data_IF_952475833849
#
_entry.id   IF_952475833849
#
_cell.length_a   1.000
_cell.length_b   1.000
_cell.length_c   1.000
_cell.angle_alpha   90.00
_cell.angle_beta   90.00
_cell.angle_gamma   90.00
#
_symmetry.space_group_name_H-M   'P 1'
#
loop_
_entity.id
_entity.type
_entity.pdbx_description
1 polymer ?
#
# COMPACT_ATOMS: atom_id res chain seq x y z
N UNK A 1 -51.56 26.05 27.35
CA UNK A 1 -50.37 25.46 28.34
C UNK A 1 -49.91 24.29 27.89
N UNK A 2 -50.78 23.11 27.28
CA UNK A 2 -50.75 21.57 26.81
C UNK A 2 -49.64 21.59 25.84
N UNK A 3 -50.19 22.16 24.90
CA UNK A 3 -49.59 21.99 23.28
C UNK A 3 -48.14 22.64 23.42
N UNK A 4 -47.54 23.84 24.23
CA UNK A 4 -46.09 24.23 24.19
C UNK A 4 -45.14 23.28 25.13
N UNK A 5 -46.04 22.08 26.19
CA UNK A 5 -45.06 21.16 26.68
C UNK A 5 -45.02 20.30 26.17
N UNK A 6 -46.13 19.56 24.83
CA UNK A 6 -45.98 18.78 23.78
C UNK A 6 -44.66 19.10 23.26
N UNK A 7 -44.16 20.26 22.59
CA UNK A 7 -43.17 20.67 21.99
C UNK A 7 -42.06 20.92 22.14
N UNK A 8 -42.03 21.24 23.59
CA UNK A 8 -40.37 20.73 24.41
C UNK A 8 -40.16 19.75 24.60
N UNK A 9 -41.30 18.52 24.36
CA UNK A 9 -41.41 17.39 24.99
C UNK A 9 -40.83 16.83 23.85
N UNK A 10 -40.77 17.28 22.66
CA UNK A 10 -40.57 16.52 21.25
C UNK A 10 -39.07 16.98 20.98
N UNK A 11 -38.65 17.91 21.47
CA UNK A 11 -37.95 18.91 20.93
C UNK A 11 -36.45 18.38 22.12
N UNK A 12 -36.93 18.18 23.20
CA UNK A 12 -36.00 17.03 24.06
C UNK A 12 -35.33 16.10 23.61
N UNK A 13 -36.39 15.02 23.21
CA UNK A 13 -36.42 14.00 22.65
C UNK A 13 -35.49 13.47 21.19
N UNK A 14 -35.93 14.72 20.65
CA UNK A 14 -35.01 15.01 19.48
C UNK A 14 -33.53 15.25 19.44
N UNK A 15 -32.86 15.90 21.02
CA UNK A 15 -31.70 16.56 21.34
C UNK A 15 -30.89 15.24 22.45
N UNK A 16 -31.66 13.83 22.79
CA UNK A 16 -31.07 13.09 23.16
C UNK A 16 -31.12 11.46 22.21
N UNK A 17 -30.80 12.05 20.39
CA UNK A 17 -30.54 10.96 19.74
C UNK A 17 -28.83 11.02 19.48
N UNK A 18 -28.09 11.46 20.08
CA UNK A 18 -26.48 11.30 19.88
C UNK A 18 -25.95 9.74 19.33
N UNK A 19 -26.40 9.48 18.35
CA UNK A 19 -26.09 8.22 17.35
C UNK A 19 -24.38 8.16 17.17
N UNK A 20 -24.19 7.29 18.83
CA UNK A 20 -22.64 7.34 18.72
C UNK A 20 -22.17 6.28 17.50
N UNK A 21 -22.19 6.83 16.79
CA UNK A 21 -21.27 6.10 15.37
C UNK A 21 -19.90 5.32 15.43
N UNK A 22 -19.84 3.68 16.00
CA UNK A 22 -18.68 3.63 16.41
C UNK A 22 -18.02 2.95 15.08
N UNK A 23 -17.05 3.62 14.78
CA UNK A 23 -16.19 3.65 13.87
C UNK A 23 -15.08 2.56 13.51
N UNK A 24 -15.52 1.28 13.52
CA UNK A 24 -14.55 0.10 13.70
C UNK A 24 -13.04 0.48 12.18
N UNK A 25 -12.12 0.40 13.42
CA UNK A 25 -10.80 0.11 12.06
C UNK A 25 -10.04 -1.02 12.10
N UNK A 26 -10.14 -2.01 11.35
CA UNK A 26 -9.57 -3.13 11.31
C UNK A 26 -7.83 -2.94 11.19
N UNK A 27 -7.08 -2.67 11.90
CA UNK A 27 -5.71 -2.45 12.14
C UNK A 27 -5.03 -3.30 11.64
N UNK A 28 -5.17 -4.56 12.30
CA UNK A 28 -4.27 -5.74 12.27
C UNK A 28 -4.14 -6.38 10.72
N UNK A 29 -5.54 -5.88 9.81
CA UNK A 29 -5.50 -6.29 8.71
C UNK A 29 -5.23 -5.54 7.68
N UNK A 30 -5.10 -4.06 7.87
CA UNK A 30 -4.22 -3.45 6.96
C UNK A 30 -2.69 -3.02 7.26
N UNK A 31 -2.19 -3.89 8.56
CA UNK A 31 -0.89 -4.37 8.68
C UNK A 31 -0.58 -5.21 7.59
N UNK A 32 -1.06 -6.44 7.74
CA UNK A 32 -0.83 -7.40 7.43
C UNK A 32 -0.88 -7.48 5.56
N UNK A 33 -2.33 -6.74 5.16
CA UNK A 33 -2.05 -5.99 3.86
C UNK A 33 -0.70 -5.16 3.50
N UNK A 34 -0.66 -4.15 4.11
CA UNK A 34 0.60 -3.33 4.01
C UNK A 34 1.76 -3.66 4.07
N UNK A 35 2.07 -5.02 5.03
CA UNK A 35 3.41 -5.93 4.73
C UNK A 35 3.69 -6.65 3.66
N UNK A 36 2.79 -7.45 2.90
CA UNK A 36 2.44 -8.02 1.92
C UNK A 36 3.02 -7.31 0.70
N UNK A 37 2.52 -5.72 0.69
CA UNK A 37 1.90 -5.35 -0.46
C UNK A 37 3.58 -4.69 -0.94
N UNK A 38 3.77 -3.99 0.65
CA UNK A 38 5.59 -3.59 0.62
C UNK A 38 6.79 -4.49 0.37
N UNK A 39 6.71 -5.39 0.88
CA UNK A 39 7.58 -6.54 0.77
C UNK A 39 7.32 -7.02 -0.99
N UNK A 40 6.40 -7.09 -1.00
CA UNK A 40 6.17 -7.75 -2.87
C UNK A 40 6.82 -6.46 -3.73
N UNK A 41 6.65 -5.51 -3.53
CA UNK A 41 7.19 -4.48 -4.54
C UNK A 41 8.56 -3.73 -4.12
N UNK A 42 8.92 -4.23 -2.61
CA UNK A 42 10.55 -4.49 -2.22
C UNK A 42 11.41 -5.49 -3.15
N UNK A 43 10.94 -7.11 -2.83
CA UNK A 43 11.41 -7.73 -3.75
C UNK A 43 11.69 -7.51 -4.75
N UNK A 44 13.15 -7.45 -5.37
CA UNK A 44 13.56 -7.31 -6.89
C UNK A 44 13.47 -8.56 -6.90
N UNK A 45 12.70 -8.82 -8.01
CA UNK A 45 12.75 -10.07 -8.66
C UNK A 45 14.06 -10.57 -9.18
N UNK A 46 14.95 -11.85 -8.89
CA UNK A 46 16.19 -12.01 -10.11
C UNK A 46 15.76 -11.97 -11.43
N UNK A 47 16.08 -11.65 -12.21
CA UNK A 47 15.96 -11.55 -13.62
C UNK A 47 16.03 -13.23 -13.96
N UNK A 48 15.34 -14.06 -14.10
CA UNK A 48 15.27 -14.95 -14.42
C UNK A 48 15.12 -14.81 -15.97
N UNK A 49 16.55 -14.51 -16.43
CA UNK A 49 16.60 -15.16 -17.82
C UNK A 49 16.27 -16.52 -18.33
N UNK A 50 15.14 -16.66 -18.21
CA UNK A 50 14.97 -17.79 -19.19
C UNK A 50 15.06 -17.62 -20.50
N UNK A 51 16.68 -18.44 -20.92
CA UNK A 51 17.25 -19.09 -22.15
C UNK A 51 15.89 -19.41 -22.53
N UNK A 52 15.34 -19.65 -23.59
CA UNK A 52 14.79 -20.55 -24.11
C UNK A 52 15.86 -21.37 -24.84
N UNK A 53 15.95 -22.20 -24.59
CA UNK A 53 16.68 -23.24 -24.95
C UNK A 53 15.35 -24.33 -25.83
N UNK A 54 15.77 -24.08 -27.13
CA UNK A 54 14.79 -24.72 -28.18
C UNK A 54 15.25 -26.33 -27.98
N UNK A 55 14.56 -27.39 -27.59
CA UNK A 55 14.99 -28.47 -27.35
C UNK A 55 13.70 -28.86 -28.17
N UNK A 56 13.64 -28.90 -29.58
CA UNK A 56 12.73 -30.07 -30.47
C UNK A 56 13.19 -31.71 -29.93
N UNK A 57 12.29 -32.15 -29.40
CA UNK A 57 12.18 -33.78 -30.12
C UNK A 57 10.48 -34.28 -29.51
N UNK A 58 9.65 -34.44 -31.00
CA UNK A 58 8.57 -35.17 -30.88
C UNK A 58 8.26 -36.78 -29.78
N UNK A 59 7.06 -37.15 -29.89
CA UNK A 59 6.56 -37.61 -28.65
C UNK A 59 7.10 -39.24 -29.02
N UNK A 60 6.36 -40.07 -28.00
CA UNK A 60 5.67 -40.87 -28.23
C UNK A 60 4.49 -41.30 -27.38
N UNK A 61 3.29 -42.01 -27.60
CA UNK A 61 1.96 -41.97 -27.10
C UNK A 61 2.26 -42.48 -25.86
N UNK A 62 0.31 -43.00 -25.22
CA UNK A 62 -0.12 -43.66 -24.39
C UNK A 62 0.07 -43.37 -22.77
N UNK A 63 -0.64 -42.74 -21.99
CA UNK A 63 -1.09 -43.31 -21.04
C UNK A 63 -2.43 -42.41 -20.49
N UNK A 64 -3.70 -42.98 -20.54
CA UNK A 64 -4.75 -42.30 -20.06
C UNK A 64 -4.84 -42.64 -18.17
N UNK A 65 -4.82 -41.00 -17.90
CA UNK A 65 -4.49 -41.30 -16.33
C UNK A 65 -5.01 -40.24 -15.89
N UNK A 66 -6.90 -40.98 -15.67
CA UNK A 66 -7.86 -39.75 -14.42
C UNK A 66 -7.72 -38.35 -14.20
N UNK A 67 -8.56 -37.98 -14.57
CA UNK A 67 -8.57 -36.07 -14.00
C UNK A 67 -9.49 -36.84 -12.67
N UNK A 68 -8.15 -36.75 -11.25
CA UNK A 68 -8.98 -36.40 -10.38
C UNK A 68 -8.91 -35.19 -9.98
N UNK A 69 -10.04 -34.34 -10.14
CA UNK A 69 -10.59 -33.21 -9.74
C UNK A 69 -10.39 -33.46 -8.10
N UNK A 70 -9.32 -33.15 -7.54
CA UNK A 70 -9.09 -32.97 -5.92
C UNK A 70 -9.44 -31.28 -5.91
N UNK A 71 -11.00 -31.14 -5.77
CA UNK A 71 -11.43 -30.28 -5.16
C UNK A 71 -10.52 -30.42 -3.79
N UNK A 72 -9.59 -29.36 -3.82
CA UNK A 72 -9.24 -29.07 -2.46
C UNK A 72 -9.31 -27.63 -1.78
N UNK A 73 -11.32 -27.62 -1.29
CA UNK A 73 -11.51 -26.94 -1.00
C UNK A 73 -10.57 -26.83 0.52
N UNK A 74 -9.19 -26.30 0.58
CA UNK A 74 -9.23 -25.85 1.66
C UNK A 74 -10.05 -24.38 1.94
N UNK A 75 -10.69 -24.48 3.22
CA UNK A 75 -11.66 -23.19 3.59
C UNK A 75 -10.10 -22.76 4.25
N UNK A 76 -9.72 -21.84 3.50
CA UNK A 76 -8.78 -20.33 3.58
C UNK A 76 -9.41 -19.70 4.34
N UNK A 77 -9.07 -19.68 5.78
CA UNK A 77 -9.83 -19.37 6.65
C UNK A 77 -8.94 -17.75 6.43
N UNK A 78 -9.30 -16.63 5.63
CA UNK A 78 -8.75 -15.24 6.06
C UNK A 78 -7.44 -14.62 5.16
N UNK A 79 -7.13 -14.93 4.05
CA UNK A 79 -6.38 -14.34 2.88
C UNK A 79 -7.01 -13.15 2.93
N UNK A 80 -6.99 -12.55 3.52
CA UNK A 80 -7.12 -10.94 3.28
C UNK A 80 -6.78 -10.77 1.39
N UNK A 81 -7.67 -11.65 0.55
CA UNK A 81 -7.23 -10.68 -0.86
C UNK A 81 -7.54 -9.43 -1.00
N UNK A 82 -7.29 -8.71 -0.79
CA UNK A 82 -6.67 -7.01 -0.95
C UNK A 82 -5.69 -6.59 -2.48
N UNK A 83 -6.54 -7.90 -3.46
CA UNK A 83 -5.55 -7.82 -4.94
C UNK A 83 -7.14 -7.41 -5.59
N UNK A 84 -7.28 -5.81 -5.47
CA UNK A 84 -8.15 -5.49 -6.72
C UNK A 84 -7.40 -5.97 -7.96
N UNK A 85 -7.97 -5.63 -9.70
CA UNK A 85 -6.98 -5.20 -10.51
C UNK A 85 -6.49 -3.88 -10.23
N UNK A 86 -7.09 -3.01 -9.75
CA UNK A 86 -6.81 -1.30 -9.18
C UNK A 86 -5.66 -1.33 -8.30
N UNK A 87 -5.41 -2.59 -7.41
CA UNK A 87 -4.43 -2.55 -6.25
C UNK A 87 -3.10 -3.37 -6.90
N UNK A 88 -3.29 -4.06 -7.97
CA UNK A 88 -2.32 -5.01 -8.62
C UNK A 88 -1.45 -3.82 -9.94
N UNK A 89 -2.10 -3.21 -10.58
CA UNK A 89 -1.65 -2.23 -11.14
C UNK A 89 -0.76 -1.55 -10.52
N UNK A 90 -1.52 -0.52 -9.53
CA UNK A 90 -0.42 0.12 -8.69
C UNK A 90 0.65 -0.31 -7.93
N UNK A 91 0.64 -1.59 -7.77
CA UNK A 91 1.92 -2.19 -6.97
C UNK A 91 3.14 -2.91 -8.11
N UNK A 92 2.43 -2.88 -9.55
CA UNK A 92 3.04 -3.16 -10.35
C UNK A 92 3.60 -1.85 -11.24
N UNK A 93 3.29 -0.70 -10.80
CA UNK A 93 3.62 0.55 -11.25
C UNK A 93 4.64 1.16 -10.64
N UNK A 94 4.52 0.63 -8.85
CA UNK A 94 5.42 1.16 -7.71
C UNK A 94 6.45 0.10 -7.91
N UNK A 95 6.80 -1.05 -8.16
CA UNK A 95 7.71 -1.70 -8.37
C UNK A 95 8.45 -1.78 -9.51
N UNK A 96 7.90 -1.53 -10.53
CA UNK A 96 8.60 -1.20 -11.67
C UNK A 96 9.60 0.32 -11.54
N UNK A 97 8.79 1.09 -10.57
CA UNK A 97 10.28 2.33 -10.68
C UNK A 97 10.73 2.29 -9.19
N UNK A 98 10.49 1.69 -8.42
CA UNK A 98 11.60 1.57 -7.36
C UNK A 98 13.20 0.96 -7.60
N UNK A 99 13.51 0.40 -8.53
CA UNK A 99 14.76 0.50 -8.49
C UNK A 99 15.44 2.04 -9.41
N UNK A 100 14.49 2.77 -10.23
CA UNK A 100 14.77 4.24 -10.62
C UNK A 100 15.41 5.23 -8.85
N UNK A 101 14.57 4.75 -7.89
CA UNK A 101 14.90 5.68 -6.62
C UNK A 101 16.15 5.12 -5.68
N UNK A 102 16.01 3.72 -5.98
CA UNK A 102 17.18 3.53 -4.75
C UNK A 102 18.24 4.02 -4.90
N UNK A 103 18.90 4.55 -6.23
CA UNK A 103 20.46 5.52 -5.90
C UNK A 103 19.84 6.97 -5.16
N UNK A 104 18.78 7.66 -5.18
CA UNK A 104 18.29 8.73 -4.65
C UNK A 104 17.72 8.36 -3.10
N UNK A 105 17.90 7.16 -3.10
CA UNK A 105 17.64 6.87 -1.53
C UNK A 105 19.20 6.54 -0.97
N UNK A 106 20.01 5.58 -1.43
CA UNK A 106 21.21 5.86 -0.97
C UNK A 106 22.16 7.13 -0.77
N UNK A 107 22.01 8.01 -1.98
CA UNK A 107 22.30 9.86 -1.61
C UNK A 107 21.78 10.49 -0.42
N UNK A 108 20.48 9.36 0.01
CA UNK A 108 20.19 10.73 1.00
C UNK A 108 19.21 11.94 -0.11
N UNK A 109 19.00 11.77 -1.05
CA UNK A 109 18.27 12.86 -1.66
C UNK A 109 16.80 12.88 -1.76
N UNK A 110 16.45 11.72 -1.60
CA UNK A 110 14.67 11.83 -0.65
C UNK A 110 14.57 10.78 0.43
N UNK A 111 13.80 10.87 0.78
CA UNK A 111 13.28 10.66 2.12
C UNK A 111 11.69 9.25 1.91
N UNK A 112 11.40 8.60 3.01
CA UNK A 112 10.15 8.28 3.39
C UNK A 112 9.52 9.15 4.68
N UNK A 113 8.24 10.14 4.47
CA UNK A 113 7.78 10.60 5.28
C UNK A 113 6.77 9.68 6.45
N UNK A 114 6.35 10.18 7.26
CA UNK A 114 5.68 9.62 8.37
C UNK A 114 3.98 9.61 7.70
N UNK A 115 3.61 9.84 6.96
CA UNK A 115 2.44 9.53 6.00
C UNK A 115 2.70 8.32 4.76
N UNK A 116 3.79 7.82 4.82
CA UNK A 116 4.53 6.82 3.75
C UNK A 116 4.40 7.24 1.94
N UNK A 117 5.01 8.49 2.41
CA UNK A 117 5.40 9.69 1.06
C UNK A 117 6.73 9.72 0.67
N UNK A 118 6.91 10.12 0.05
CA UNK A 118 8.79 10.44 -0.41
C UNK A 118 8.80 12.03 -0.65
N UNK A 119 9.66 12.27 0.25
CA UNK A 119 10.14 13.68 0.18
C UNK A 119 11.67 13.54 -0.46
N UNK A 120 11.61 15.00 -0.95
CA UNK A 120 13.16 15.29 -1.41
C UNK A 120 13.72 16.12 -0.41
N UNK A 121 14.93 15.50 0.03
CA UNK A 121 15.50 15.92 1.41
C UNK A 121 16.85 16.89 1.17
N UNK A 122 17.26 16.86 0.07
CA UNK A 122 18.92 17.66 -0.45
C UNK A 122 18.57 17.52 -1.98
N UNK A 123 19.34 18.38 -2.19
CA UNK A 123 19.80 18.82 -3.82
C UNK A 123 21.05 18.08 -3.93
N UNK A 124 21.90 18.08 -3.33
CA UNK A 124 23.35 17.70 -3.37
C UNK A 124 24.08 17.00 -4.38
N UNK A 125 24.93 16.68 -5.30
CA UNK A 125 25.33 15.90 -6.08
C UNK A 125 24.26 15.73 -6.82
N UNK A 126 23.34 16.39 -7.33
CA UNK A 126 22.24 16.08 -8.62
C UNK A 126 21.99 17.19 -9.44
N UNK A 127 22.76 17.40 -10.54
CA UNK A 127 22.70 18.12 -11.62
C UNK A 127 21.39 18.85 -11.90
N UNK A 128 21.12 20.38 -12.22
CA UNK A 128 19.86 20.92 -12.63
C UNK A 128 19.32 19.83 -13.64
N UNK A 129 19.58 19.32 -14.33
CA UNK A 129 19.13 18.77 -15.38
C UNK A 129 18.52 17.27 -14.88
N UNK A 130 18.92 16.60 -13.87
CA UNK A 130 18.18 15.78 -13.34
C UNK A 130 17.35 15.89 -11.84
N UNK A 131 17.56 17.20 -12.01
CA UNK A 131 16.59 17.62 -10.65
C UNK A 131 14.84 17.47 -11.28
N UNK A 132 14.31 17.72 -12.75
CA UNK A 132 12.85 17.86 -13.11
C UNK A 132 13.06 16.57 -13.23
N UNK A 133 13.88 15.19 -13.47
CA UNK A 133 13.18 13.99 -13.30
C UNK A 133 13.47 13.27 -11.88
N UNK A 134 13.81 13.66 -11.41
CA UNK A 134 14.11 13.30 -9.63
C UNK A 134 12.27 13.87 -9.51
N UNK A 135 12.28 15.02 -9.55
CA UNK A 135 11.01 15.76 -9.04
C UNK A 135 9.88 14.33 -9.68
N UNK A 136 9.55 14.84 -11.07
CA UNK A 136 8.70 13.41 -11.89
C UNK A 136 8.49 11.81 -10.88
N UNK A 137 9.51 11.39 -10.82
CA UNK A 137 9.69 10.01 -10.04
C UNK A 137 9.22 10.30 -8.86
N UNK A 138 9.55 10.84 -7.68
CA UNK A 138 9.05 11.03 -6.81
C UNK A 138 7.42 11.47 -6.55
N UNK A 139 6.99 12.52 -7.73
CA UNK A 139 5.21 12.57 -7.67
C UNK A 139 4.62 11.34 -8.63
N UNK A 140 5.39 11.07 -9.48
CA UNK A 140 4.18 9.65 -9.74
C UNK A 140 4.71 8.71 -8.38
N UNK A 141 5.41 8.24 -7.90
CA UNK A 141 5.53 7.57 -6.69
C UNK A 141 4.53 7.64 -5.87
N UNK A 142 4.58 9.17 -5.40
CA UNK A 142 3.40 9.59 -4.29
C UNK A 142 2.02 9.49 -4.92
N UNK A 143 1.57 10.07 -6.39
CA UNK A 143 0.59 9.51 -6.53
C UNK A 143 -0.07 8.03 -6.42
N UNK A 144 1.23 7.13 -6.93
CA UNK A 144 0.21 5.66 -6.84
C UNK A 144 0.46 5.29 -5.36
N UNK A 145 1.08 5.16 -4.43
CA UNK A 145 0.87 5.30 -3.07
C UNK A 145 -0.28 6.20 -2.75
N UNK A 146 -0.47 7.32 -2.86
CA UNK A 146 -1.71 7.70 -2.63
C UNK A 146 -2.97 7.25 -2.55
N UNK A 147 -3.19 6.71 -4.30
CA UNK A 147 -4.22 5.82 -4.73
C UNK A 147 -4.43 4.40 -3.96
N UNK A 148 -2.81 3.91 -3.88
CA UNK A 148 -3.12 2.50 -3.45
C UNK A 148 -3.12 2.83 -1.52
N UNK A 149 -3.30 3.47 -1.12
CA UNK A 149 -3.42 3.37 0.31
C UNK A 149 -5.21 3.91 0.07
N UNK A 150 -6.28 4.78 -0.64
CA UNK A 150 -7.48 4.64 -0.89
C UNK A 150 -8.24 3.29 -1.38
N UNK A 151 -7.21 2.97 -2.69
CA UNK A 151 -7.85 1.37 -2.67
C UNK A 151 -7.77 0.70 -1.95
N UNK A 152 -7.00 0.29 -0.90
CA UNK A 152 -6.63 -0.35 0.27
C UNK A 152 -8.02 -0.04 1.21
N UNK A 153 -7.97 0.86 1.66
CA UNK A 153 -8.97 0.99 2.72
C UNK A 153 -10.44 1.24 2.24
N UNK A 154 -10.76 1.19 1.24
CA UNK A 154 -12.23 1.21 -0.10
C UNK A 154 -12.02 -0.25 -0.30
N UNK A 155 -11.17 -1.01 -0.19
CA UNK A 155 -11.63 -2.09 -0.27
C UNK A 155 -11.83 -2.97 0.58
N UNK A 156 -11.61 -2.32 2.12
CA UNK A 156 -11.45 -3.19 3.23
C UNK A 156 -12.87 -2.11 4.29
N UNK A 157 -13.91 -1.60 3.67
CA UNK A 157 -14.33 -0.88 3.67
C UNK A 157 -14.17 0.26 5.05
N UNK A 158 -13.42 0.89 5.17
CA UNK A 158 -12.65 1.85 5.99
C UNK A 158 -13.13 3.10 5.71
N UNK A 159 -13.90 3.89 6.51
CA UNK A 159 -14.12 5.24 6.32
C UNK A 159 -12.97 6.33 5.64
N UNK A 160 -13.34 7.02 4.61
CA UNK A 160 -12.62 8.29 4.24
C UNK A 160 -11.62 8.72 5.41
N UNK A 161 -12.47 9.52 6.35
CA UNK A 161 -12.28 10.14 7.85
C UNK A 161 -10.83 9.32 8.43
N UNK A 162 -10.84 8.05 8.12
CA UNK A 162 -9.45 6.82 8.68
C UNK A 162 -8.54 6.83 7.99
N UNK A 163 -8.16 7.62 6.78
CA UNK A 163 -7.21 7.36 5.71
C UNK A 163 -6.02 7.72 6.51
N UNK A 164 -5.86 8.30 7.15
CA UNK A 164 -4.87 9.06 7.59
C UNK A 164 -4.16 7.88 8.50
N UNK A 165 -4.66 6.84 8.98
CA UNK A 165 -4.48 5.64 9.65
C UNK A 165 -3.88 4.26 9.11
N UNK A 166 -4.72 4.57 7.64
CA UNK A 166 -3.81 3.62 6.62
C UNK A 166 -2.62 3.89 5.85
N UNK A 167 -2.55 5.09 5.89
CA UNK A 167 -1.37 5.99 5.80
C UNK A 167 -0.09 5.57 6.73
N UNK A 168 -0.57 6.05 7.97
CA UNK A 168 0.73 5.79 8.88
C UNK A 168 1.00 4.19 9.04
N UNK A 169 0.28 3.35 8.90
CA UNK A 169 0.52 1.70 8.93
C UNK A 169 1.63 1.60 7.54
N UNK A 170 1.57 2.26 6.72
CA UNK A 170 2.16 1.80 5.09
C UNK A 170 3.08 2.46 5.53
N UNK A 171 3.37 3.75 6.41
CA UNK A 171 4.34 4.30 6.21
C UNK A 171 5.44 3.66 7.22
N UNK A 172 5.09 2.88 8.15
CA UNK A 172 5.75 2.36 9.56
C UNK A 172 6.76 1.06 8.46
N UNK A 173 5.59 0.27 7.55
CA UNK A 173 5.89 -0.34 6.73
C UNK A 173 7.17 -0.36 5.80
N UNK A 174 7.04 0.92 5.13
CA UNK A 174 7.82 1.73 4.30
C UNK A 174 9.46 1.56 4.67
N UNK A 175 9.01 2.17 6.08
CA UNK A 175 10.76 3.07 6.61
C UNK A 175 11.06 1.30 7.42
N UNK A 176 10.15 0.50 7.79
CA UNK A 176 10.81 -0.81 8.43
C UNK A 176 11.48 -1.58 7.10
N UNK A 177 11.28 -1.33 5.75
CA UNK A 177 11.85 -2.63 4.80
C UNK A 177 12.71 -1.01 4.04
N UNK A 178 13.16 0.29 4.27
CA UNK A 178 14.12 0.91 3.91
C UNK A 178 15.44 0.44 3.79
N UNK A 179 16.51 0.43 3.11
CA UNK A 179 18.30 0.70 3.03
C UNK A 179 18.39 1.56 3.76
N UNK A 180 19.49 0.78 4.88
CA UNK A 180 20.06 1.48 5.82
C UNK A 180 20.84 3.05 4.97
N UNK A 181 20.68 4.09 5.50
CA UNK A 181 20.87 5.16 5.50
C UNK A 181 20.15 5.91 4.55
N UNK A 182 18.82 5.65 4.47
CA UNK A 182 17.65 6.42 4.01
C UNK A 182 17.15 7.32 5.31
N UNK A 183 17.04 8.44 4.71
CA UNK A 183 15.95 9.23 5.72
C UNK A 183 14.68 8.70 5.88
N UNK A 184 13.95 8.95 6.96
CA UNK A 184 13.06 8.35 7.27
C UNK A 184 12.41 9.25 8.02
N UNK A 185 11.13 9.74 8.07
CA UNK A 185 10.60 10.78 9.34
C UNK A 185 9.64 10.10 10.36
N UNK A 186 10.07 10.34 11.49
CA UNK A 186 9.49 9.60 12.93
C UNK A 186 8.28 10.38 13.35
N UNK A 187 7.70 9.40 14.00
CA UNK A 187 6.17 9.95 14.48
C UNK A 187 5.85 11.65 14.72
N UNK A 188 6.86 11.66 15.35
CA UNK A 188 7.26 13.13 16.37
C UNK A 188 7.45 14.17 14.93
N UNK A 189 7.80 13.83 14.14
CA UNK A 189 7.86 14.20 12.56
C UNK A 189 9.35 14.91 12.19
N UNK A 190 10.48 14.48 13.33
CA UNK A 190 11.70 14.28 12.93
C UNK A 190 12.10 13.84 12.29
N UNK A 191 13.32 14.14 11.60
CA UNK A 191 13.62 13.37 10.01
C UNK A 191 15.72 12.89 10.89
N UNK A 192 15.49 11.38 10.35
CA UNK A 192 16.72 10.83 10.96
C UNK A 192 17.15 9.60 9.82
N UNK A 193 18.20 9.31 9.85
CA UNK A 193 18.79 8.19 9.20
C UNK A 193 18.50 6.87 9.87
N UNK A 194 18.21 5.99 8.83
CA UNK A 194 17.83 4.52 9.18
C UNK A 194 19.42 3.92 9.53
#
# INVERSE_FOLDING_TARGET
MRLKLWIILVLAVFFLACVTVNIYFPAAKVEKAAEEIVKEVRQQSPKKEQKLKKEEKSPPESELHKWQFVNCAYAQEGVLQVSTASIRALKTAIKKRFPKLIPYFQKGIIGENNRGLLEIKSWQGVSLAKRAKVKQLVEAENKDRTNLYQEVAKNMGIDPSQLGKVQKIFAKQWQKTAHSGTWIQTEDGKWVRK
#
